data_IF_806489488055
#
_entry.id   IF_806489488055
#
_cell.length_a   1.000
_cell.length_b   1.000
_cell.length_c   1.000
_cell.angle_alpha   90.00
_cell.angle_beta   90.00
_cell.angle_gamma   90.00
#
_symmetry.space_group_name_H-M   'P 1'
#
loop_
_entity.id
_entity.type
_entity.pdbx_description
1 polymer ?
#
# COMPACT_ATOMS: atom_id res chain seq x y z
N UNK A 1 -9.40 3.48 2.19
CA UNK A 1 -8.74 2.48 2.31
C UNK A 1 -8.22 2.55 0.90
N UNK A 2 -7.18 3.06 0.09
CA UNK A 2 -6.92 2.69 -0.75
C UNK A 2 -5.85 1.26 -0.12
N UNK A 3 -6.02 -0.41 -1.01
CA UNK A 3 -5.58 -1.06 -0.43
C UNK A 3 -4.08 -1.93 -1.67
N UNK A 4 -3.97 -3.02 -1.66
CA UNK A 4 -3.14 -3.70 -2.32
C UNK A 4 -2.98 -3.39 -4.13
N UNK A 5 -4.85 -3.96 -4.31
CA UNK A 5 -4.85 -3.70 -5.71
C UNK A 5 -4.82 -2.37 -6.56
N UNK A 6 -5.40 -1.05 -5.87
CA UNK A 6 -5.17 -0.56 -5.76
C UNK A 6 -3.79 0.66 -6.06
N UNK A 7 -2.87 0.07 -4.47
CA UNK A 7 -1.48 0.39 -4.95
C UNK A 7 -0.51 -0.16 -6.17
N UNK A 8 -1.23 -1.54 -6.49
CA UNK A 8 -0.34 -2.09 -7.28
C UNK A 8 -1.12 -1.46 -8.63
N UNK A 9 -2.34 -1.27 -8.71
CA UNK A 9 -2.54 -0.86 -10.04
C UNK A 9 -2.01 0.83 -10.61
N UNK A 10 -1.59 2.03 -9.59
CA UNK A 10 -0.81 2.88 -9.31
C UNK A 10 0.27 2.60 -9.96
N UNK A 11 1.27 1.83 -9.30
CA UNK A 11 2.66 1.10 -9.63
C UNK A 11 3.07 0.52 -11.28
N UNK A 12 2.17 -0.24 -11.33
CA UNK A 12 1.95 -0.41 -12.80
C UNK A 12 1.65 0.34 -14.21
N UNK A 13 0.81 0.99 -13.93
CA UNK A 13 0.82 2.40 -14.73
C UNK A 13 1.84 3.55 -14.90
N UNK A 14 2.78 3.60 -13.68
CA UNK A 14 3.65 4.06 -12.93
C UNK A 14 4.25 3.81 -13.88
N UNK A 15 4.99 2.43 -13.56
CA UNK A 15 6.05 1.61 -14.46
C UNK A 15 5.44 1.82 -16.16
N UNK A 16 4.65 1.78 -16.59
CA UNK A 16 4.86 2.05 -17.83
C UNK A 16 4.43 3.84 -18.15
N UNK A 17 4.50 4.23 -17.54
CA UNK A 17 4.24 6.18 -17.82
C UNK A 17 5.98 6.14 -17.65
N UNK A 18 6.77 5.64 -16.63
CA UNK A 18 7.99 5.57 -16.46
C UNK A 18 9.05 5.51 -17.86
N UNK A 19 8.61 4.12 -18.64
CA UNK A 19 9.28 4.00 -19.46
C UNK A 19 9.03 4.53 -21.11
N UNK A 20 7.68 5.12 -20.69
CA UNK A 20 6.92 5.84 -22.13
C UNK A 20 7.51 7.53 -22.33
N UNK A 21 8.23 7.72 -21.14
CA UNK A 21 9.72 9.21 -20.53
C UNK A 21 10.60 8.81 -20.47
N UNK A 22 10.90 7.67 -20.91
CA UNK A 22 12.64 7.21 -21.08
C UNK A 22 12.89 7.78 -19.46
N UNK A 23 12.75 7.43 -18.54
CA UNK A 23 13.59 7.53 -16.89
C UNK A 23 14.36 6.67 -17.17
N UNK A 24 15.51 6.90 -15.93
CA UNK A 24 16.45 5.72 -15.50
C UNK A 24 16.25 5.06 -14.85
N UNK A 25 14.70 5.28 -14.36
CA UNK A 25 14.46 4.21 -13.31
C UNK A 25 13.32 2.80 -13.81
N UNK A 26 13.20 3.51 -14.96
CA UNK A 26 12.04 2.35 -16.00
C UNK A 26 12.56 0.84 -16.21
N UNK A 27 14.21 1.07 -16.43
CA UNK A 27 15.33 -0.29 -16.59
C UNK A 27 15.29 -0.71 -15.45
N UNK A 28 15.42 -0.32 -14.24
CA UNK A 28 15.63 -0.99 -12.90
C UNK A 28 14.41 -1.25 -12.45
N UNK A 29 12.99 -1.20 -12.63
CA UNK A 29 11.89 -1.34 -12.43
C UNK A 29 11.29 -2.54 -13.00
N UNK A 30 11.54 -2.97 -14.43
CA UNK A 30 11.30 -3.95 -15.19
C UNK A 30 12.30 -4.96 -14.87
N UNK A 31 13.44 -4.84 -14.66
CA UNK A 31 14.34 -6.17 -13.69
C UNK A 31 13.83 -6.52 -12.85
N UNK A 32 13.34 -5.85 -11.61
CA UNK A 32 13.40 -5.99 -10.31
C UNK A 32 11.98 -5.96 -9.90
N UNK A 33 10.96 -6.07 -11.08
CA UNK A 33 9.60 -5.60 -10.81
C UNK A 33 8.94 -6.30 -9.78
N UNK A 34 9.05 -7.02 -8.76
CA UNK A 34 8.66 -7.64 -7.89
C UNK A 34 9.27 -7.31 -6.49
N UNK A 35 10.05 -6.92 -6.77
CA UNK A 35 10.90 -5.68 -5.67
C UNK A 35 9.88 -4.35 -5.31
N UNK A 36 9.82 -3.57 -7.01
CA UNK A 36 8.87 -2.63 -7.02
C UNK A 36 7.38 -2.82 -6.46
N UNK A 37 7.28 -3.82 -7.19
CA UNK A 37 5.56 -4.27 -6.73
C UNK A 37 5.37 -4.11 -5.02
N UNK A 38 6.18 -5.15 -4.32
CA UNK A 38 6.63 -5.28 -3.08
C UNK A 38 7.01 -3.76 -2.18
N UNK A 39 7.57 -2.71 -2.52
CA UNK A 39 8.01 -1.80 -1.86
C UNK A 39 6.63 -0.63 -2.19
N UNK A 40 5.62 -0.96 -3.44
CA UNK A 40 4.80 -0.37 -3.59
C UNK A 40 3.15 -0.26 -2.82
N UNK A 41 3.37 -1.61 -2.20
CA UNK A 41 2.15 -1.67 -1.34
C UNK A 41 2.57 -2.14 -0.08
N UNK A 42 4.01 -3.67 0.20
CA UNK A 42 3.99 -3.69 1.79
C UNK A 42 5.19 -2.78 1.98
N UNK A 43 6.24 -2.28 0.81
CA UNK A 43 7.18 -1.32 1.21
C UNK A 43 6.39 0.18 2.45
N UNK A 44 5.13 0.14 2.28
CA UNK A 44 4.00 1.41 3.19
C UNK A 44 3.49 0.70 3.94
N UNK A 45 2.27 -0.41 3.75
CA UNK A 45 1.63 -0.52 4.66
C UNK A 45 2.06 -1.35 5.65
N UNK A 46 2.32 -0.69 6.84
CA UNK A 46 2.61 -1.26 8.33
C UNK A 46 1.41 -2.40 8.94
N UNK A 47 0.55 -1.92 8.66
CA UNK A 47 -1.36 -2.21 8.70
C UNK A 47 -1.59 -3.93 8.28
N UNK A 48 -0.52 -4.22 7.35
CA UNK A 48 -1.00 -5.55 6.93
C UNK A 48 -1.24 -7.06 8.00
N UNK A 49 -1.64 -6.45 9.00
CA UNK A 49 -1.97 -7.37 10.18
C UNK A 49 -3.43 -8.05 10.29
N UNK A 50 -3.20 -9.00 11.02
CA UNK A 50 -4.77 -9.28 11.28
C UNK A 50 -5.16 -8.29 12.68
N UNK A 51 -6.57 -8.55 12.14
CA UNK A 51 -7.36 -7.75 13.05
C UNK A 51 -7.62 -8.37 14.82
N UNK A 52 -8.05 -9.85 13.96
CA UNK A 52 -9.00 -10.92 14.98
C UNK A 52 -8.28 -12.36 14.86
N UNK A 53 -8.50 -13.38 15.77
CA UNK A 53 -8.17 -14.40 15.77
C UNK A 53 -10.01 -15.30 15.63
N UNK A 54 -10.49 -16.14 14.59
CA UNK A 54 -11.65 -16.58 14.91
C UNK A 54 -11.19 -17.97 16.17
N UNK A 55 -11.82 -17.53 17.21
CA UNK A 55 -11.73 -18.88 18.37
C UNK A 55 -12.40 -20.12 18.17
N UNK A 56 -13.02 -20.76 17.29
CA UNK A 56 -13.58 -21.82 17.01
C UNK A 56 -12.52 -22.34 15.76
N UNK A 57 -11.92 -21.45 15.29
CA UNK A 57 -11.11 -22.39 14.14
C UNK A 57 -9.49 -22.11 14.37
N UNK A 58 -9.19 -21.14 15.48
CA UNK A 58 -7.73 -20.12 15.48
C UNK A 58 -7.29 -19.41 14.43
N UNK A 59 -8.44 -19.17 12.93
CA UNK A 59 -7.72 -18.95 12.41
C UNK A 59 -7.70 -17.09 12.40
N UNK A 60 -6.50 -16.76 11.60
CA UNK A 60 -6.46 -15.26 11.65
C UNK A 60 -7.10 -14.40 10.72
N UNK A 61 -7.84 -13.66 10.88
CA UNK A 61 -9.39 -12.51 10.52
C UNK A 61 -9.02 -11.33 10.35
N UNK A 62 -10.03 -10.17 9.37
CA UNK A 62 -9.73 -9.17 9.31
C UNK A 62 -8.17 -8.23 8.85
N UNK A 63 -8.81 -7.02 9.01
CA UNK A 63 -7.33 -6.46 8.71
C UNK A 63 -7.01 -4.86 9.35
N UNK A 64 -5.79 -4.81 9.96
CA UNK A 64 -5.08 -3.39 10.73
C UNK A 64 -6.00 -3.60 11.82
N UNK A 65 -6.00 -2.04 11.90
CA UNK A 65 -5.88 -1.78 13.52
C UNK A 65 -7.55 -2.23 13.71
N UNK A 66 -8.56 -2.60 13.02
CA UNK A 66 -9.97 -2.88 13.74
C UNK A 66 -10.14 -3.83 14.69
N UNK A 67 -11.16 -4.47 15.05
CA UNK A 67 -11.54 -5.46 15.63
C UNK A 67 -12.81 -6.07 15.00
N UNK A 68 -12.71 -7.26 14.44
CA UNK A 68 -14.21 -8.06 13.98
C UNK A 68 -14.34 -8.39 15.47
N UNK A 69 -15.98 -8.12 15.76
CA UNK A 69 -16.56 -9.42 17.21
C UNK A 69 -17.07 -10.66 16.42
N UNK A 70 -17.25 -10.90 15.14
CA UNK A 70 -17.90 -11.79 14.66
C UNK A 70 -16.45 -12.64 13.41
N UNK A 71 -16.69 -13.92 13.83
CA UNK A 71 -15.43 -14.60 12.70
C UNK A 71 -16.79 -14.48 11.10
N UNK A 72 -15.85 -13.95 10.39
CA UNK A 72 -16.29 -14.01 8.74
C UNK A 72 -16.31 -15.65 8.15
N UNK A 73 -15.62 -16.26 8.71
CA UNK A 73 -15.32 -18.19 8.50
C UNK A 73 -16.93 -18.44 9.21
N UNK A 74 -17.15 -18.55 10.22
CA UNK A 74 -17.77 -19.13 11.45
C UNK A 74 -19.04 -18.86 11.47
N UNK A 75 -19.10 -17.33 11.45
CA UNK A 75 -19.79 -16.70 12.47
C UNK A 75 -20.04 -15.88 14.14
N UNK A 76 -18.74 -17.27 14.32
CA UNK A 76 -18.95 -17.37 15.67
C UNK A 76 -17.97 -16.20 16.71
N UNK A 77 -17.24 -16.42 18.16
CA UNK A 77 -16.72 -15.13 18.57
C UNK A 77 -15.24 -15.42 18.12
N UNK A 78 -14.84 -14.15 18.09
CA UNK A 78 -13.66 -14.05 17.98
C UNK A 78 -12.56 -12.99 19.06
N UNK A 79 -11.56 -13.59 19.20
CA UNK A 79 -10.43 -12.67 19.55
C UNK A 79 -9.62 -11.53 19.22
N UNK A 80 -9.21 -10.43 20.05
CA UNK A 80 -8.02 -9.51 19.56
C UNK A 80 -6.98 -10.29 19.06
N UNK A 81 -6.14 -10.18 17.97
CA UNK A 81 -5.28 -10.64 17.57
C UNK A 81 -3.87 -9.35 18.17
N UNK A 82 -2.60 -10.32 18.72
CA UNK A 82 -1.76 -9.91 19.04
C UNK A 82 -0.49 -10.06 18.84
N UNK A 83 0.74 -8.78 18.59
CA UNK A 83 1.94 -9.37 18.16
C UNK A 83 2.56 -9.78 19.59
N UNK A 84 3.61 -10.56 19.39
CA UNK A 84 4.05 -10.83 21.14
C UNK A 84 5.53 -10.67 20.36
N UNK A 85 6.42 -9.33 21.97
CA UNK A 85 8.00 -9.75 21.80
C UNK A 85 8.66 -8.93 22.86
N UNK A 86 9.84 -9.80 23.16
CA UNK A 86 10.15 -9.85 24.30
C UNK A 86 9.12 -9.86 26.11
N UNK A 87 8.14 -10.12 25.92
CA UNK A 87 7.26 -10.42 26.87
C UNK A 87 6.74 -9.52 27.12
N UNK A 88 6.50 -8.74 25.92
CA UNK A 88 5.76 -7.26 25.48
C UNK A 88 4.35 -7.74 24.44
N UNK A 89 3.02 -7.26 24.83
CA UNK A 89 1.92 -7.71 23.62
C UNK A 89 1.57 -6.55 22.61
N UNK A 90 1.58 -6.27 21.73
CA UNK A 90 1.17 -5.32 21.13
C UNK A 90 -0.10 -5.51 19.95
N UNK A 91 -1.05 -4.65 20.51
CA UNK A 91 -2.29 -4.48 19.46
C UNK A 91 -1.92 -4.00 17.98
N UNK A 92 -2.45 -4.69 16.82
CA UNK A 92 -2.51 -3.90 15.73
C UNK A 92 -2.44 -2.38 15.66
N UNK A 93 -3.02 -1.62 16.41
CA UNK A 93 -3.86 0.00 16.77
C UNK A 93 -2.14 0.31 17.21
N UNK A 94 -2.06 -0.29 18.15
CA UNK A 94 -0.74 0.06 18.96
C UNK A 94 1.02 0.15 17.91
N UNK A 95 0.83 -0.64 16.94
CA UNK A 95 1.71 -0.91 15.58
C UNK A 95 1.53 0.45 15.35
N UNK A 96 0.20 0.84 14.42
CA UNK A 96 -0.09 1.88 13.49
C UNK A 96 -0.05 2.85 14.20
N UNK A 97 0.20 3.40 15.27
CA UNK A 97 0.12 4.57 15.71
C UNK A 97 1.82 5.04 15.83
N UNK A 98 2.87 3.94 15.85
CA UNK A 98 4.23 3.86 16.17
C UNK A 98 4.64 4.18 14.38
N UNK A 99 4.02 3.36 13.86
CA UNK A 99 4.79 3.27 12.19
C UNK A 99 4.15 3.76 10.87
N UNK A 100 3.37 4.08 11.20
CA UNK A 100 1.99 4.73 9.82
C UNK A 100 2.40 5.91 9.71
N UNK A 101 2.72 6.84 10.10
CA UNK A 101 3.20 7.96 10.08
C UNK A 101 4.71 7.81 9.33
N UNK A 102 5.46 6.90 9.88
CA UNK A 102 6.98 6.98 9.61
C UNK A 102 6.95 6.02 7.68
N UNK A 103 5.94 5.86 7.88
CA UNK A 103 6.07 4.51 6.61
C UNK A 103 5.48 6.35 5.56
N UNK A 104 4.00 7.03 5.40
CA UNK A 104 3.58 7.46 4.15
C UNK A 104 4.05 9.03 4.24
N UNK A 105 4.89 9.19 5.76
CA UNK A 105 5.31 10.82 5.34
C UNK A 105 4.65 11.91 5.91
N UNK A 106 3.40 11.56 4.49
CA UNK A 106 3.00 13.20 4.74
C UNK A 106 1.82 13.06 5.79
N UNK A 107 1.62 12.31 6.17
CA UNK A 107 0.26 11.97 6.46
C UNK A 107 0.07 10.68 7.41
N UNK A 108 -0.68 10.80 8.89
CA UNK A 108 -0.50 9.08 9.11
C UNK A 108 -0.42 8.85 11.15
N UNK A 109 0.36 10.29 10.79
CA UNK A 109 1.21 10.76 12.53
C UNK A 109 0.16 10.99 13.28
N UNK A 110 0.30 10.30 14.80
CA UNK A 110 0.03 10.87 15.84
C UNK A 110 -0.45 12.33 16.13
N UNK A 111 -1.42 13.04 17.16
CA UNK A 111 -1.69 14.30 17.27
C UNK A 111 0.34 15.09 17.82
N UNK A 112 1.02 14.47 18.65
CA UNK A 112 2.09 14.60 19.17
C UNK A 112 3.56 14.61 18.39
N UNK A 113 3.16 13.77 17.25
CA UNK A 113 4.29 13.49 15.87
C UNK A 113 4.12 14.22 14.88
N UNK A 114 2.91 14.92 14.48
CA UNK A 114 2.66 15.65 13.11
C UNK A 114 3.83 16.45 12.51
N UNK A 115 4.11 16.91 13.74
CA UNK A 115 5.77 17.77 13.48
C UNK A 115 6.81 16.99 12.79
N UNK A 116 6.74 15.39 12.73
CA UNK A 116 7.60 14.94 11.92
C UNK A 116 6.98 14.49 10.42
N UNK A 117 5.72 15.09 10.25
CA UNK A 117 4.98 15.02 8.71
C UNK A 117 6.19 15.81 7.84
N UNK A 118 5.96 15.37 6.56
CA UNK A 118 6.68 16.00 5.48
C UNK A 118 5.82 16.59 4.82
N UNK A 119 5.53 18.29 4.10
CA UNK A 119 5.19 18.59 3.20
C UNK A 119 4.86 17.79 2.09
N UNK A 120 4.42 18.06 0.89
CA UNK A 120 4.51 17.49 -0.04
C UNK A 120 5.91 18.45 -0.92
N UNK A 121 6.20 19.26 -0.89
CA UNK A 121 7.28 19.86 -1.59
C UNK A 121 8.38 19.90 -1.21
N UNK A 122 8.86 18.79 0.19
CA UNK A 122 9.58 18.50 0.47
C UNK A 122 10.09 16.94 0.07
N UNK A 123 9.24 16.22 -0.31
CA UNK A 123 9.25 14.66 -0.58
C UNK A 123 10.29 14.47 -1.40
N UNK A 124 10.76 15.23 -3.11
CA UNK A 124 11.96 14.83 -3.81
C UNK A 124 13.47 14.86 -3.01
N UNK A 125 13.48 15.69 -1.95
CA UNK A 125 14.44 15.71 -1.23
C UNK A 125 14.54 14.47 0.04
N UNK A 126 13.50 14.33 0.51
CA UNK A 126 13.26 12.99 1.10
C UNK A 126 13.68 11.58 0.56
N UNK A 127 12.81 11.75 -0.55
CA UNK A 127 13.53 10.32 -1.27
C UNK A 127 14.95 10.16 -2.27
N UNK A 128 15.35 11.19 -2.63
CA UNK A 128 16.54 11.56 -3.20
C UNK A 128 17.49 11.36 -1.99
N UNK A 129 17.48 11.62 -0.88
CA UNK A 129 18.21 11.12 0.30
C UNK A 129 18.61 9.54 0.44
N UNK A 130 17.31 9.18 0.58
CA UNK A 130 16.81 7.82 0.87
C UNK A 130 17.71 6.87 -0.29
N UNK A 131 17.55 7.63 -1.76
CA UNK A 131 17.96 6.55 -2.49
C UNK A 131 19.92 6.80 -2.68
N UNK A 132 20.34 7.92 -2.19
CA UNK A 132 21.75 8.17 -1.77
C UNK A 132 22.21 7.34 -0.96
N UNK A 133 21.47 7.03 0.29
CA UNK A 133 21.83 5.87 0.98
C UNK A 133 21.99 4.43 0.65
N UNK A 134 20.74 4.48 -0.25
CA UNK A 134 20.82 2.65 -0.87
C UNK A 134 22.30 2.81 -1.54
N UNK A 135 22.94 3.46 -2.09
CA UNK A 135 24.05 3.48 -2.39
C UNK A 135 25.26 3.55 -1.44
N UNK A 136 25.49 4.39 -0.95
CA UNK A 136 26.20 4.75 0.39
C UNK A 136 26.08 3.87 1.54
N UNK A 137 24.96 2.88 2.22
CA UNK A 137 25.07 2.12 2.75
C UNK A 137 24.38 0.93 3.01
N UNK A 138 24.27 0.59 1.83
CA UNK A 138 23.34 -0.47 1.41
C UNK A 138 23.74 -1.74 0.23
N UNK A 139 24.93 -1.28 0.25
CA UNK A 139 26.30 -2.09 -1.12
C UNK A 139 25.46 -1.78 -2.67
N UNK A 140 24.81 -0.64 -3.19
CA UNK A 140 23.73 -0.37 -4.24
C UNK A 140 23.14 -1.52 -4.44
N UNK A 141 22.45 -2.40 -3.98
CA UNK A 141 21.91 -3.47 -4.34
C UNK A 141 20.29 -2.56 -5.26
N UNK A 142 20.77 -3.18 -6.18
CA UNK A 142 19.16 -2.74 -7.36
C UNK A 142 17.85 -3.16 -7.35
N UNK A 143 17.73 -4.38 -6.03
CA UNK A 143 16.99 -5.00 -5.44
C UNK A 143 16.34 -3.75 -4.76
N UNK A 144 16.86 -3.27 -3.98
CA UNK A 144 16.41 -2.23 -2.71
C UNK A 144 16.13 -0.70 -3.37
N UNK A 145 17.01 -0.41 -3.99
CA UNK A 145 16.68 0.30 -4.98
C UNK A 145 15.34 0.43 -5.87
N UNK A 146 15.10 -0.59 -6.43
CA UNK A 146 13.93 -1.04 -6.41
C UNK A 146 12.79 -1.01 -5.87
N UNK A 147 12.80 -1.11 -4.53
CA UNK A 147 11.76 -1.83 -3.50
C UNK A 147 11.41 0.32 -3.22
N UNK A 148 12.77 0.68 -2.83
CA UNK A 148 12.45 2.19 -2.83
C UNK A 148 12.06 3.24 -3.54
N UNK A 149 11.76 2.58 -4.80
CA UNK A 149 11.23 3.83 -6.23
C UNK A 149 9.69 2.95 -6.02
N UNK A 150 9.30 2.05 -5.70
CA UNK A 150 7.81 1.38 -5.08
C UNK A 150 7.45 2.02 -3.90
N UNK A 151 7.97 1.89 -2.90
CA UNK A 151 7.73 3.04 -1.63
C UNK A 151 7.62 4.09 -2.22
N UNK A 152 8.26 4.48 -2.84
CA UNK A 152 8.12 6.45 -3.67
C UNK A 152 6.47 6.34 -4.30
N UNK A 153 5.99 5.42 -4.97
CA UNK A 153 4.90 4.89 -5.58
C UNK A 153 3.81 5.30 -4.61
N UNK A 154 3.91 4.25 -3.61
CA UNK A 154 3.02 4.32 -2.75
C UNK A 154 2.78 5.65 -1.79
N UNK A 155 3.77 6.05 -1.01
CA UNK A 155 3.20 7.18 -0.47
C UNK A 155 2.95 8.59 -1.56
N UNK A 156 2.98 8.75 -2.85
CA UNK A 156 2.63 9.72 -4.09
C UNK A 156 1.23 9.26 -4.21
N UNK A 157 0.71 8.31 -4.60
CA UNK A 157 -0.35 7.19 -4.92
C UNK A 157 -1.81 7.34 -3.51
N UNK A 158 -1.21 7.18 -2.60
CA UNK A 158 -1.91 7.19 -0.94
C UNK A 158 -2.35 8.53 -0.81
N UNK A 159 -1.17 9.47 -1.07
CA UNK A 159 -1.64 10.70 -0.95
C UNK A 159 -2.48 11.42 -1.63
N UNK A 160 -2.21 11.28 -2.71
CA UNK A 160 -3.31 11.79 -3.93
C UNK A 160 -5.00 11.66 -3.85
N UNK A 161 -4.98 9.52 -3.41
CA UNK A 161 -6.01 9.14 -3.69
C UNK A 161 -7.13 9.61 -2.04
N UNK A 162 -6.20 10.31 -0.86
CA UNK A 162 -6.41 10.65 0.46
C UNK A 162 -6.56 11.90 -0.16
N UNK A 163 -6.39 12.66 -0.70
CA UNK A 163 -6.93 14.22 -0.80
C UNK A 163 -5.51 15.26 -0.24
N UNK A 164 -4.46 14.87 0.56
CA UNK A 164 -3.92 15.31 0.45
C UNK A 164 -2.93 16.68 -0.59
N UNK A 165 -3.09 16.59 -1.85
CA UNK A 165 -3.33 17.61 -2.56
C UNK A 165 -4.69 17.48 -3.19
N UNK A 166 -5.34 18.61 -3.97
CA UNK A 166 -6.24 19.04 -4.35
C UNK A 166 -6.53 18.32 -5.81
N UNK A 167 -5.54 18.48 -6.59
CA UNK A 167 -5.49 18.14 -7.71
C UNK A 167 -6.45 16.79 -8.50
N UNK A 168 -6.25 15.28 -7.43
CA UNK A 168 -7.47 14.38 -8.08
C UNK A 168 -8.61 14.42 -7.04
N UNK A 169 -9.32 14.75 -7.07
CA UNK A 169 -11.03 15.02 -6.72
C UNK A 169 -11.82 13.58 -7.46
N UNK A 170 -11.70 12.73 -6.97
CA UNK A 170 -12.13 11.41 -7.45
C UNK A 170 -13.28 11.06 -6.31
N UNK A 171 -14.64 11.61 -6.82
CA UNK A 171 -15.67 11.40 -5.66
C UNK A 171 -16.68 10.96 -6.36
N UNK A 172 -16.79 9.37 -5.86
CA UNK A 172 -17.60 7.85 -6.27
C UNK A 172 -19.13 8.68 -5.60
N UNK A 173 -19.03 7.00 -4.59
CA UNK A 173 -20.71 7.10 -4.27
C UNK A 173 -21.00 8.42 -3.88
N UNK A 174 -20.44 8.14 -1.95
CA UNK A 174 -21.13 9.52 -0.72
C UNK A 174 -19.62 10.08 -0.21
N UNK A 175 -18.68 10.33 -1.73
CA UNK A 175 -17.46 11.26 -1.14
C UNK A 175 -16.12 10.89 -1.82
N UNK A 176 -15.10 11.62 -1.79
CA UNK A 176 -13.60 11.42 -2.19
C UNK A 176 -13.41 10.07 -1.73
N UNK A 177 -13.25 9.90 -0.71
CA UNK A 177 -12.77 8.59 -0.26
C UNK A 177 -13.36 8.07 1.14
N UNK A 178 -14.37 7.05 0.79
CA UNK A 178 -14.83 6.28 2.32
C UNK A 178 -14.72 4.64 1.99
N UNK A 179 -14.98 4.16 2.96
CA UNK A 179 -15.23 2.67 2.43
C UNK A 179 -16.08 2.37 1.92
N UNK A 180 -17.10 3.01 1.68
CA UNK A 180 -18.25 2.47 0.93
C UNK A 180 -17.93 2.49 -0.97
N UNK A 181 -16.47 3.24 -1.12
CA UNK A 181 -15.92 3.34 -2.57
C UNK A 181 -15.29 2.16 -2.52
N UNK A 182 -14.70 1.47 -1.56
CA UNK A 182 -13.67 0.53 -1.86
C UNK A 182 -13.99 -0.55 -2.59
N UNK A 183 -15.31 -1.56 -2.80
CA UNK A 183 -15.70 -2.36 -3.51
C UNK A 183 -15.37 -1.40 -5.06
N UNK A 184 -15.84 -0.65 -5.34
CA UNK A 184 -15.77 0.20 -7.01
C UNK A 184 -14.82 0.34 -7.28
N UNK A 185 -13.84 1.14 -6.30
CA UNK A 185 -12.35 1.34 -7.16
C UNK A 185 -11.58 -0.35 -7.33
N UNK A 186 -11.63 -1.41 -6.16
CA UNK A 186 -10.88 -2.45 -6.18
C UNK A 186 -11.44 -2.76 -7.64
N UNK A 187 -12.78 -3.57 -7.60
CA UNK A 187 -13.01 -4.34 -9.02
C UNK A 187 -12.87 -3.86 -10.09
N UNK A 188 -12.97 -2.29 -10.37
CA UNK A 188 -12.75 -1.98 -11.80
C UNK A 188 -10.90 -1.89 -11.64
N UNK A 189 -10.13 -1.79 -10.46
CA UNK A 189 -8.81 -1.96 -10.84
C UNK A 189 -8.51 -3.53 -10.93
N UNK A 190 -9.22 -3.86 -10.78
CA UNK A 190 -8.94 -5.73 -10.81
C UNK A 190 -9.02 -6.27 -12.25
N UNK A 191 -10.55 -6.09 -12.29
CA UNK A 191 -11.10 -6.34 -13.73
C UNK A 191 -10.64 -5.37 -14.80
N UNK A 192 -11.43 -4.33 -14.87
CA UNK A 192 -11.24 -3.67 -16.04
C UNK A 192 -9.86 -3.08 -16.18
N UNK A 193 -8.87 -2.77 -15.57
CA UNK A 193 -8.02 -2.15 -15.30
C UNK A 193 -7.24 -3.27 -15.85
N UNK A 194 -6.54 -3.78 -14.56
CA UNK A 194 -6.16 -5.41 -14.28
C UNK A 194 -5.70 -6.48 -15.28
N UNK A 195 -7.37 -6.72 -15.68
CA UNK A 195 -7.33 -8.08 -16.26
C UNK A 195 -7.76 -7.75 -17.92
N UNK A 196 -8.48 -6.81 -18.10
CA UNK A 196 -9.29 -6.66 -19.51
C UNK A 196 -8.36 -5.55 -20.24
N UNK A 197 -8.03 -4.70 -19.67
CA UNK A 197 -6.63 -3.48 -20.16
C UNK A 197 -5.29 -3.76 -20.04
N UNK A 198 -4.45 -4.21 -19.15
CA UNK A 198 -3.25 -4.87 -18.68
C UNK A 198 -3.26 -6.27 -18.57
N UNK A 199 -3.85 -7.49 -18.81
CA UNK A 199 -3.72 -8.33 -18.83
C UNK A 199 -2.72 -9.16 -17.78
N UNK A 200 -3.23 -8.90 -16.67
CA UNK A 200 -3.03 -8.88 -15.38
C UNK A 200 -3.27 -10.48 -15.11
N UNK A 201 -2.21 -11.02 -14.46
CA UNK A 201 -2.14 -12.01 -13.59
C UNK A 201 -2.34 -11.78 -12.03
N UNK A 202 -3.26 -11.31 -11.81
CA UNK A 202 -3.16 -10.97 -10.27
C UNK A 202 -2.64 -11.85 -9.34
N UNK A 203 -3.21 -13.25 -8.93
CA UNK A 203 -2.70 -14.31 -8.67
C UNK A 203 -0.94 -14.78 -9.00
N UNK A 204 -0.13 -14.85 -9.92
CA UNK A 204 1.20 -14.32 -10.17
C UNK A 204 1.90 -12.99 -8.91
N UNK A 205 0.78 -12.05 -9.12
CA UNK A 205 1.53 -10.67 -8.81
C UNK A 205 1.66 -10.88 -7.27
N UNK A 206 0.18 -11.37 -6.45
CA UNK A 206 0.17 -11.01 -5.23
C UNK A 206 1.58 -12.73 -4.73
N UNK A 207 1.40 -13.69 -5.06
CA UNK A 207 2.59 -14.54 -5.09
C UNK A 207 3.51 -13.96 -4.66
N UNK A 208 4.43 -13.27 -5.83
CA UNK A 208 5.69 -12.87 -6.15
C UNK A 208 5.93 -11.25 -5.17
N UNK A 209 4.37 -10.94 -4.68
CA UNK A 209 4.92 -9.98 -3.71
C UNK A 209 5.06 -10.41 -2.24
N UNK A 210 4.51 -11.52 -1.78
CA UNK A 210 4.07 -12.20 -0.48
C UNK A 210 5.95 -12.92 -0.62
N UNK A 211 6.28 -13.25 -1.44
CA UNK A 211 7.57 -14.43 -1.51
C UNK A 211 8.87 -13.02 -1.89
N UNK A 212 8.42 -11.50 -2.09
CA UNK A 212 9.47 -10.80 -2.06
C UNK A 212 10.31 -10.53 -0.54
N UNK A 213 11.27 -10.38 -0.24
CA UNK A 213 12.34 -10.50 1.07
C UNK A 213 11.78 -8.85 1.32
N UNK A 214 11.51 -8.74 2.79
CA UNK A 214 11.83 -7.25 3.97
C UNK A 214 13.07 -6.76 3.24
N UNK A 215 13.07 -5.53 2.46
CA UNK A 215 14.33 -4.73 1.94
C UNK A 215 14.80 -4.16 3.95
N UNK A 216 16.17 -4.19 4.02
CA UNK A 216 16.86 -3.71 5.34
C UNK A 216 16.95 -2.14 5.38
N UNK A 217 16.66 -1.33 3.88
CA UNK A 217 16.20 -0.09 3.95
C UNK A 217 14.83 0.67 4.55
N UNK A 218 13.96 -0.03 4.34
CA UNK A 218 12.95 -0.45 5.02
C UNK A 218 13.02 0.52 6.07
N UNK A 219 13.93 0.08 7.51
CA UNK A 219 14.02 0.51 8.33
C UNK A 219 14.35 1.87 8.23
N UNK A 220 15.18 2.04 7.84
CA UNK A 220 15.91 3.24 7.37
C UNK A 220 15.25 4.24 7.19
N UNK A 221 14.36 4.21 5.85
CA UNK A 221 13.40 5.56 5.47
C UNK A 221 12.48 5.63 6.15
N UNK A 222 11.97 4.58 7.05
CA UNK A 222 10.78 4.48 8.54
C UNK A 222 11.60 6.01 9.57
N UNK A 223 12.84 5.72 9.47
CA UNK A 223 14.14 6.43 10.90
C UNK A 223 13.44 5.71 12.08
N UNK A 224 13.90 4.14 11.80
CA UNK A 224 13.36 2.94 12.85
C UNK A 224 15.00 1.76 12.77
N UNK A 225 15.76 2.82 12.32
CA UNK A 225 17.49 2.40 12.40
C UNK A 225 18.14 3.22 13.49
N UNK A 226 19.39 3.18 13.05
CA UNK A 226 20.43 4.07 13.50
C UNK A 226 20.42 5.51 12.83
N UNK A 227 20.61 6.53 13.17
CA UNK A 227 20.86 7.70 12.28
C UNK A 227 22.21 7.69 11.61
N UNK A 228 22.28 7.82 10.18
CA UNK A 228 23.24 7.70 9.60
C UNK A 228 23.29 8.34 8.18
N UNK A 229 24.35 8.43 7.62
CA UNK A 229 23.74 9.05 5.69
C UNK A 229 23.39 10.18 5.51
N UNK A 230 22.53 10.84 4.06
CA UNK A 230 22.24 12.24 4.19
C UNK A 230 21.02 11.89 4.50
N UNK A 231 20.20 10.82 4.73
CA UNK A 231 18.86 10.84 5.19
C UNK A 231 19.23 11.42 6.70
N UNK A 232 20.12 11.18 7.52
CA UNK A 232 19.89 11.27 8.90
C UNK A 232 20.43 13.13 9.13
N UNK A 233 21.45 13.10 7.77
CA UNK A 233 22.16 14.77 7.80
C UNK A 233 20.62 16.18 7.36
N UNK A 234 19.69 15.66 6.77
CA UNK A 234 18.84 16.37 6.28
C UNK A 234 17.42 16.28 7.01
N UNK A 235 18.08 15.34 7.82
CA UNK A 235 16.46 14.79 8.75
C UNK A 235 16.84 14.36 10.16
N UNK A 236 17.54 15.07 10.92
CA UNK A 236 18.10 14.62 12.33
C UNK A 236 17.36 13.82 13.71
N UNK A 237 15.71 14.13 13.39
CA UNK A 237 14.49 14.27 14.34
C UNK A 237 14.09 12.85 14.05
N UNK A 238 13.44 12.02 14.76
CA UNK A 238 12.23 11.45 14.59
C UNK A 238 12.98 9.92 14.49
N UNK A 239 14.08 9.58 14.77
CA UNK A 239 14.80 8.84 14.55
C UNK A 239 14.61 7.35 15.72
N UNK A 240 14.00 6.43 16.03
CA UNK A 240 13.46 5.51 16.91
C UNK A 240 14.22 3.98 16.63
N UNK A 241 15.64 3.58 16.88
CA UNK A 241 16.50 2.54 16.74
C UNK A 241 15.90 1.57 18.06
N UNK A 242 15.44 1.77 18.76
CA UNK A 242 14.74 1.02 19.78
C UNK A 242 13.95 -0.11 19.35
N UNK A 243 12.97 0.90 19.08
CA UNK A 243 12.02 0.10 18.30
C UNK A 243 12.26 -0.84 16.60
N UNK A 244 13.23 -1.22 16.39
CA UNK A 244 13.63 -1.80 15.48
C UNK A 244 13.61 -3.35 15.52
N UNK A 245 13.68 -3.98 16.83
CA UNK A 245 12.91 -5.21 16.98
C UNK A 245 11.82 -5.34 16.05
N UNK A 246 10.72 -4.46 17.33
CA UNK A 246 9.51 -4.34 16.69
C UNK A 246 8.94 -4.34 15.20
N UNK A 247 9.50 -3.36 14.79
CA UNK A 247 9.12 -3.42 13.20
C UNK A 247 9.73 -4.27 12.03
N UNK A 248 11.05 -5.26 12.79
CA UNK A 248 11.44 -6.18 12.15
C UNK A 248 10.15 -7.07 12.04
N UNK A 249 9.64 -7.50 13.27
CA UNK A 249 8.95 -8.64 13.68
C UNK A 249 7.56 -8.15 13.10
N UNK A 250 7.29 -7.12 12.80
CA UNK A 250 5.78 -6.11 11.96
C UNK A 250 5.91 -6.91 10.67
N UNK A 251 6.78 -6.14 10.22
CA UNK A 251 7.17 -6.68 8.72
C UNK A 251 7.02 -7.77 8.67
N UNK A 252 7.68 -8.79 9.10
CA UNK A 252 7.29 -10.10 8.74
C UNK A 252 5.97 -10.80 8.87
N UNK A 253 5.07 -10.48 10.41
CA UNK A 253 3.89 -10.65 10.57
C UNK A 253 2.96 -10.25 9.04
N UNK A 254 3.39 -9.10 8.49
CA UNK A 254 2.64 -8.30 7.47
C UNK A 254 2.89 -9.46 6.25
N UNK A 255 4.36 -9.93 6.21
CA UNK A 255 4.03 -10.89 4.66
C UNK A 255 3.81 -11.93 5.24
N UNK A 256 3.49 -12.72 6.26
CA UNK A 256 2.65 -13.98 6.70
C UNK A 256 1.04 -13.84 6.43
N UNK A 257 0.89 -12.84 7.20
CA UNK A 257 -0.48 -12.40 7.01
C UNK A 257 -0.88 -12.44 5.44
N UNK A 258 -0.17 -11.11 4.92
CA UNK A 258 -0.57 -11.03 3.37
C UNK A 258 -0.47 -12.06 2.58
N UNK A 259 0.02 -13.44 2.73
CA UNK A 259 -0.07 -14.54 2.21
C UNK A 259 -1.30 -15.20 2.06
N UNK A 260 -1.86 -15.35 3.63
CA UNK A 260 -3.40 -15.72 4.06
C UNK A 260 -4.03 -15.02 3.08
N UNK A 261 -4.17 -13.52 3.19
CA UNK A 261 -5.14 -12.86 3.01
C UNK A 261 -5.30 -12.50 1.25
N UNK A 262 -4.65 -12.99 1.28
CA UNK A 262 -4.29 -12.78 -0.99
C UNK A 262 -5.28 -13.71 -1.29
N UNK A 263 -5.25 -14.86 -1.31
CA UNK A 263 -5.95 -15.95 -1.48
C UNK A 263 -7.88 -15.69 -1.20
N UNK A 264 -7.87 -15.03 0.03
CA UNK A 264 -9.27 -14.19 0.27
C UNK A 264 -10.12 -13.29 -0.05
N UNK A 265 -8.83 -12.59 -0.59
CA UNK A 265 -8.77 -11.27 -1.85
C UNK A 265 -8.98 -11.24 -3.07
N UNK A 266 -8.38 -12.64 -3.34
CA UNK A 266 -8.74 -12.78 -4.79
C UNK A 266 -10.14 -13.97 -4.75
N UNK A 267 -10.84 -14.13 -3.98
CA UNK A 267 -12.15 -15.47 -4.12
C UNK A 267 -13.02 -13.85 -3.97
N UNK A 268 -12.86 -12.57 -3.06
CA UNK A 268 -13.89 -11.79 -2.84
C UNK A 268 -13.95 -10.71 -4.01
N UNK A 269 -12.56 -10.41 -4.98
CA UNK A 269 -13.19 -10.11 -5.71
C UNK A 269 -13.79 -10.26 -7.05
N UNK A 270 -13.38 -12.07 -7.01
CA UNK A 270 -14.05 -12.75 -8.48
C UNK A 270 -15.77 -12.50 -8.99
N UNK A 271 -15.93 -11.91 -9.91
CA UNK A 271 -16.83 -12.12 -10.53
C UNK A 271 -17.97 -13.14 -10.57
N UNK A 272 -19.18 -13.41 -10.37
CA UNK A 272 -19.69 -14.94 -11.16
C UNK A 272 -20.50 -14.36 -11.90
N UNK A 273 -20.85 -15.15 -13.18
CA UNK A 273 -21.87 -15.36 -14.46
C UNK A 273 -22.85 -15.45 -13.71
N UNK A 274 -24.56 -14.93 -14.17
CA UNK A 274 -25.37 -14.73 -14.25
C UNK A 274 -26.20 -14.22 -15.43
N UNK A 275 -27.49 -14.24 -15.56
CA UNK A 275 -28.50 -14.40 -16.81
C UNK A 275 -28.46 -12.56 -16.74
N UNK A 276 -27.90 -12.17 -16.07
CA UNK A 276 -27.86 -10.45 -16.35
C UNK A 276 -26.72 -10.01 -16.25
N UNK A 277 -25.26 -10.85 -16.55
CA UNK A 277 -24.28 -10.59 -16.40
C UNK A 277 -23.41 -11.11 -15.36
N UNK A 278 -21.83 -9.99 -15.74
CA UNK A 278 -21.12 -10.43 -15.00
C UNK A 278 -21.89 -9.73 -13.47
N UNK A 279 -21.70 -10.58 -12.08
CA UNK A 279 -21.97 -9.53 -10.73
C UNK A 279 -21.00 -9.84 -9.44
N UNK A 280 -20.89 -8.91 -8.56
CA UNK A 280 -19.76 -9.14 -7.58
C UNK A 280 -20.66 -9.97 -6.11
N UNK A 281 -19.91 -10.47 -5.15
CA UNK A 281 -20.51 -10.82 -4.25
C UNK A 281 -21.36 -10.17 -3.70
N UNK A 282 -22.04 -10.86 -2.89
CA UNK A 282 -23.19 -10.16 -1.63
C UNK A 282 -22.73 -8.93 -0.90
N UNK A 283 -21.86 -9.67 -0.20
CA UNK A 283 -20.82 -8.80 0.72
C UNK A 283 -20.31 -7.20 0.10
N UNK A 284 -19.89 -7.21 -0.63
CA UNK A 284 -19.18 -6.25 -2.07
C UNK A 284 -20.42 -5.46 -2.13
N UNK A 285 -21.13 -5.94 -2.80
CA UNK A 285 -22.43 -5.09 -3.20
C UNK A 285 -23.14 -4.12 -1.92
N UNK A 286 -23.33 -5.14 -1.08
CA UNK A 286 -24.07 -4.50 0.49
C UNK A 286 -22.91 -3.37 1.12
N UNK A 287 -22.11 -3.53 0.97
CA UNK A 287 -20.48 -2.51 1.36
C UNK A 287 -21.00 -1.37 0.62
N UNK A 288 -21.03 -1.56 -1.13
CA UNK A 288 -21.16 -0.33 -2.08
C UNK A 288 -22.34 0.36 -1.77
N UNK A 289 -23.63 -0.15 -0.27
CA UNK A 289 -25.15 0.52 -0.66
C UNK A 289 -25.84 -0.39 -2.00
N UNK A 290 -25.64 -1.46 -1.93
CA UNK A 290 -26.58 -2.54 -2.56
C UNK A 290 -26.04 -2.63 -4.12
N UNK A 291 -25.21 -1.58 -4.78
CA UNK A 291 -24.82 -1.69 -6.39
C UNK A 291 -24.87 -2.99 -6.09
N UNK A 292 -25.20 -3.34 -8.00
CA UNK A 292 -24.53 -4.35 -8.99
C UNK A 292 -23.33 -3.98 -9.35
N UNK A 293 -22.67 -4.84 -10.20
CA UNK A 293 -21.46 -4.77 -10.52
C UNK A 293 -21.58 -3.41 -11.94
N UNK A 294 -22.95 -3.51 -12.82
CA UNK A 294 -22.58 -2.84 -13.92
C UNK A 294 -22.96 -1.53 -13.33
N UNK A 295 -23.53 -1.15 -12.30
CA UNK A 295 -23.83 0.30 -11.99
C UNK A 295 -22.74 0.80 -10.93
N UNK A 296 -21.69 -0.22 -10.39
CA UNK A 296 -20.37 0.44 -10.41
C UNK A 296 -19.92 0.73 -11.21
N UNK A 297 -19.76 -0.18 -12.60
CA UNK A 297 -19.10 0.84 -13.55
C UNK A 297 -19.40 1.88 -13.99
N UNK A 298 -20.92 2.11 -14.15
CA UNK A 298 -20.96 2.85 -14.74
C UNK A 298 -20.60 4.32 -13.85
N UNK A 299 -21.17 4.14 -12.64
CA UNK A 299 -20.79 5.22 -11.51
C UNK A 299 -19.01 6.02 -11.48
N UNK A 300 -18.45 4.70 -11.88
CA UNK A 300 -17.24 4.89 -11.69
C UNK A 300 -16.66 5.57 -13.30
N UNK A 301 -17.40 5.27 -14.25
CA UNK A 301 -16.82 5.84 -16.04
C UNK A 301 -17.81 7.36 -15.65
N UNK A 302 -18.58 7.74 -14.93
CA UNK A 302 -19.53 8.67 -14.70
C UNK A 302 -18.39 10.30 -13.65
N UNK A 303 -17.23 9.17 -13.01
CA UNK A 303 -16.79 9.86 -11.64
C UNK A 303 -15.16 9.33 -12.67
N UNK A 304 -14.72 9.35 -13.89
CA UNK A 304 -13.38 9.31 -14.38
C UNK A 304 -12.51 8.89 -13.34
N UNK A 305 -12.86 7.41 -13.10
CA UNK A 305 -11.92 6.61 -12.17
C UNK A 305 -11.05 6.35 -12.57
N UNK A 306 -10.60 6.13 -13.99
CA UNK A 306 -9.60 5.34 -14.99
C UNK A 306 -8.92 6.88 -15.43
N UNK A 307 -9.58 7.46 -15.30
CA UNK A 307 -8.22 8.91 -15.25
C UNK A 307 -7.95 9.24 -14.51
N UNK A 308 -8.90 9.81 -14.00
CA UNK A 308 -8.19 9.67 -11.86
C UNK A 308 -6.62 8.75 -11.33
N UNK A 309 -7.22 7.54 -11.83
CA UNK A 309 -5.58 6.51 -11.92
C UNK A 309 -4.69 6.97 -12.69
N UNK A 310 -4.37 7.33 -13.75
CA UNK A 310 -3.74 7.59 -14.86
C UNK A 310 -3.24 9.18 -14.50
N UNK A 311 -3.98 10.19 -13.83
CA UNK A 311 -2.98 11.19 -12.82
C UNK A 311 -2.36 10.90 -11.77
N UNK A 312 -2.89 9.70 -11.29
CA UNK A 312 -1.97 9.34 -10.11
C UNK A 312 -0.46 8.77 -10.84
N UNK A 313 -0.38 7.79 -11.30
CA UNK A 313 0.67 7.04 -12.20
C UNK A 313 1.55 8.51 -12.87
N UNK A 314 1.03 9.10 -13.63
CA UNK A 314 1.69 10.35 -14.49
C UNK A 314 2.03 11.47 -12.51
N UNK A 315 1.71 11.48 -11.78
CA UNK A 315 2.34 12.41 -10.67
C UNK A 315 3.24 11.67 -10.27
N UNK A 316 3.29 10.31 -10.01
CA UNK A 316 4.64 9.61 -9.66
C UNK A 316 5.55 9.37 -10.71
N UNK A 317 5.00 9.35 -12.32
CA UNK A 317 6.06 9.64 -12.93
C UNK A 317 7.17 11.04 -13.01
N UNK A 318 6.44 11.93 -12.48
CA UNK A 318 6.76 13.53 -12.35
C UNK A 318 8.10 13.42 -11.16
N UNK A 319 7.09 12.40 -10.25
CA UNK A 319 8.06 12.23 -8.71
C UNK A 319 9.73 11.72 -9.28
N UNK A 320 9.80 11.10 -9.73
CA UNK A 320 10.38 9.85 -10.24
C UNK A 320 11.57 11.12 -10.84
N UNK A 321 11.42 11.35 -11.99
CA UNK A 321 11.90 12.47 -12.76
C UNK A 321 12.19 13.74 -11.75
N UNK A 322 12.05 14.26 -10.54
CA UNK A 322 11.66 15.56 -10.00
C UNK A 322 13.29 14.57 -8.82
N UNK A 323 13.14 13.63 -8.29
CA UNK A 323 14.22 12.60 -7.63
C UNK A 323 15.58 12.59 -8.56
N UNK A 324 15.54 12.35 -9.64
CA UNK A 324 16.66 12.49 -10.71
C UNK A 324 17.52 13.87 -10.85
N UNK A 325 16.51 15.06 -10.55
CA UNK A 325 17.31 16.25 -10.67
C UNK A 325 18.08 16.64 -9.09
N UNK A 326 17.69 15.80 -8.00
CA UNK A 326 18.25 16.10 -7.17
C UNK A 326 19.77 15.23 -6.66
N UNK A 327 20.44 14.23 -7.78
CA UNK A 327 21.30 13.57 -7.77
C UNK A 327 22.11 14.28 -8.90
#
# INVERSE_FOLDING_TARGET
MSGIVGHMTYAILASEEAARRDLSVAALIRRHYASYLAGAYLGCDIQTLPASVCEDTGEEVGYGAGHLDRSPITGGATRRWTLQLSGRSYAPQTICDMFYGRSHLTFGWTEDDTRHARPWDALPGYFAAVLADVHDLFDSDARQLAYVVGWITHVIGDALIKGVRPDINLHLLDGRYTPRNRPIQDLISFHEVGREELGLDWSRLMDDLVNTPVEPIQLHYMRVSEPRGRLAELHDGAWEPDDKPLLRQTLMANRRYQRVRSGRLLRELALTETSSGRECGEEMSKTAGGLRYGEMLELAAAADFRGAVSSIADAIADMFEQVEEYR
#
